data_IF_789841278807
#
_entry.id   IF_789841278807
#
_cell.length_a   1.000
_cell.length_b   1.000
_cell.length_c   1.000
_cell.angle_alpha   90.00
_cell.angle_beta   90.00
_cell.angle_gamma   90.00
#
_symmetry.space_group_name_H-M   'P 1'
#
loop_
_entity.id
_entity.type
_entity.pdbx_description
1 polymer ?
#
# COMPACT_ATOMS: atom_id res chain seq x y z
N UNK A 1 -47.35 2.39 -26.74
CA UNK A 1 -46.07 1.63 -27.42
C UNK A 1 -44.92 2.12 -27.04
N UNK A 2 -44.56 3.73 -27.54
CA UNK A 2 -43.34 4.36 -26.75
C UNK A 2 -43.09 3.14 -25.83
N UNK A 3 -43.03 3.32 -24.84
CA UNK A 3 -42.59 2.87 -23.46
C UNK A 3 -42.05 1.51 -23.47
N UNK A 4 -42.45 0.71 -24.11
CA UNK A 4 -41.52 -0.55 -24.46
C UNK A 4 -40.58 -0.46 -25.25
N UNK A 5 -40.21 0.24 -26.05
CA UNK A 5 -39.45 0.33 -26.95
C UNK A 5 -37.71 0.92 -26.07
N UNK A 6 -38.44 1.79 -25.38
CA UNK A 6 -37.53 2.53 -24.69
C UNK A 6 -36.72 1.36 -23.48
N UNK A 7 -37.59 0.33 -22.74
CA UNK A 7 -37.45 -0.12 -21.35
C UNK A 7 -36.62 -1.68 -22.83
N UNK A 8 -36.98 -1.71 -23.48
CA UNK A 8 -36.04 -2.79 -24.69
C UNK A 8 -34.33 -2.35 -24.85
N UNK A 9 -34.76 -1.06 -25.12
CA UNK A 9 -33.47 -0.33 -25.49
C UNK A 9 -32.75 -0.37 -24.58
N UNK A 10 -32.89 -0.08 -23.06
CA UNK A 10 -31.96 0.23 -21.38
C UNK A 10 -31.96 -1.14 -21.35
N UNK A 11 -32.30 -1.86 -21.53
CA UNK A 11 -32.25 -3.43 -21.49
C UNK A 11 -30.78 -4.03 -22.14
N UNK A 12 -30.85 -3.65 -24.01
CA UNK A 12 -29.48 -4.06 -24.67
C UNK A 12 -28.31 -3.21 -24.10
N UNK A 13 -28.84 -1.76 -23.56
CA UNK A 13 -27.44 -0.82 -23.50
C UNK A 13 -26.71 -1.42 -22.12
N UNK A 14 -27.78 -1.69 -20.68
CA UNK A 14 -27.24 -2.63 -19.79
C UNK A 14 -26.72 -3.53 -19.90
N UNK A 15 -26.51 -4.64 -21.04
CA UNK A 15 -26.33 -5.88 -21.20
C UNK A 15 -24.69 -5.35 -21.70
N UNK A 16 -24.91 -4.55 -22.20
CA UNK A 16 -23.64 -4.22 -23.16
C UNK A 16 -22.95 -3.71 -21.98
N UNK A 17 -23.03 -2.62 -21.67
CA UNK A 17 -21.93 -2.36 -19.92
C UNK A 17 -21.35 -3.36 -19.28
N UNK A 18 -22.33 -4.43 -18.73
CA UNK A 18 -22.16 -5.60 -17.87
C UNK A 18 -21.05 -6.32 -18.95
N UNK A 19 -21.37 -6.64 -20.20
CA UNK A 19 -20.24 -7.49 -21.34
C UNK A 19 -18.71 -6.15 -21.19
N UNK A 20 -18.97 -5.26 -21.41
CA UNK A 20 -17.73 -4.34 -21.33
C UNK A 20 -16.75 -4.02 -20.07
N UNK A 21 -17.35 -4.48 -18.70
CA UNK A 21 -17.09 -4.79 -17.39
C UNK A 21 -16.44 -5.92 -17.37
N UNK A 22 -17.69 -6.65 -18.07
CA UNK A 22 -16.64 -8.30 -17.72
C UNK A 22 -15.46 -8.60 -18.72
N UNK A 23 -15.51 -8.20 -19.86
CA UNK A 23 -13.67 -8.27 -20.38
C UNK A 23 -12.88 -7.16 -20.18
N UNK A 24 -13.24 -6.19 -19.30
CA UNK A 24 -12.23 -5.02 -18.62
C UNK A 24 -12.01 -5.70 -17.74
N UNK A 25 -12.60 -6.56 -16.52
CA UNK A 25 -12.00 -7.03 -15.66
C UNK A 25 -11.10 -8.59 -15.87
N UNK A 26 -11.93 -9.44 -16.94
CA UNK A 26 -10.81 -10.55 -17.21
C UNK A 26 -9.50 -9.67 -17.84
N UNK A 27 -9.35 -9.22 -18.45
CA UNK A 27 -8.06 -8.26 -19.01
C UNK A 27 -7.09 -7.47 -17.80
N UNK A 28 -7.72 -7.32 -16.78
CA UNK A 28 -6.91 -6.58 -15.77
C UNK A 28 -6.48 -8.04 -14.50
N UNK A 29 -7.39 -8.97 -14.46
CA UNK A 29 -6.86 -10.34 -14.35
C UNK A 29 -6.09 -10.68 -14.53
N UNK A 30 -5.99 -10.86 -16.00
CA UNK A 30 -4.65 -11.70 -16.68
C UNK A 30 -3.93 -10.69 -16.98
N UNK A 31 -3.52 -9.15 -17.06
CA UNK A 31 -2.55 -8.61 -16.43
C UNK A 31 -2.00 -8.27 -15.42
N UNK A 32 -2.68 -8.40 -14.21
CA UNK A 32 -2.22 -8.87 -13.17
C UNK A 32 -1.44 -10.05 -12.46
N UNK A 33 -1.79 -11.35 -13.56
CA UNK A 33 -0.96 -12.43 -13.05
C UNK A 33 0.26 -12.63 -14.09
N UNK A 34 0.50 -12.10 -14.74
CA UNK A 34 1.79 -11.85 -15.75
C UNK A 34 2.51 -11.30 -15.18
N UNK A 35 3.38 -12.24 -14.33
CA UNK A 35 5.01 -12.19 -13.56
C UNK A 35 6.37 -12.11 -14.52
N UNK A 36 7.20 -11.36 -13.83
CA UNK A 36 8.43 -11.09 -14.90
C UNK A 36 9.65 -11.25 -13.87
N UNK A 37 10.73 -11.77 -13.81
CA UNK A 37 11.83 -11.43 -12.78
C UNK A 37 12.43 -10.08 -13.33
N UNK A 38 13.15 -9.18 -13.06
CA UNK A 38 14.03 -8.20 -13.13
C UNK A 38 15.10 -7.90 -11.86
N UNK A 39 15.70 -7.18 -11.68
CA UNK A 39 16.82 -6.72 -10.97
C UNK A 39 16.25 -4.96 -10.54
N UNK A 40 16.03 -4.81 -9.76
CA UNK A 40 16.16 -3.03 -9.24
C UNK A 40 17.24 -2.73 -8.32
N UNK A 41 17.79 -1.41 -9.34
CA UNK A 41 19.01 -0.90 -8.73
C UNK A 41 18.44 0.00 -7.71
N UNK A 42 18.53 0.29 -6.23
CA UNK A 42 18.20 1.18 -5.49
C UNK A 42 18.84 2.31 -5.68
N UNK A 43 18.06 3.48 -6.15
CA UNK A 43 18.26 4.66 -5.93
C UNK A 43 17.83 5.70 -4.38
N UNK A 44 16.77 5.05 -3.78
CA UNK A 44 16.70 5.91 -2.48
C UNK A 44 16.04 5.40 -1.89
N UNK A 45 15.62 5.49 -0.42
CA UNK A 45 15.05 5.43 0.87
C UNK A 45 14.42 6.17 1.24
N UNK A 46 13.22 5.84 1.69
CA UNK A 46 12.21 6.78 2.55
C UNK A 46 11.72 5.91 3.75
N UNK A 47 11.62 6.69 4.70
CA UNK A 47 10.59 5.94 5.73
C UNK A 47 9.52 6.68 6.27
N UNK A 48 8.44 6.64 6.32
CA UNK A 48 7.54 7.24 7.07
C UNK A 48 6.62 6.59 8.40
N UNK A 49 6.39 7.24 9.37
CA UNK A 49 5.36 7.09 10.87
C UNK A 49 4.64 8.27 10.67
N UNK A 50 3.62 7.19 11.06
CA UNK A 50 2.27 7.69 10.92
C UNK A 50 1.50 7.31 12.71
N UNK A 51 1.21 8.35 13.24
CA UNK A 51 0.38 8.39 14.53
C UNK A 51 -1.51 8.50 14.20
N UNK A 52 -2.21 8.50 14.51
CA UNK A 52 -3.64 8.60 14.34
C UNK A 52 -3.94 9.49 15.58
N UNK A 53 -5.12 10.68 15.56
CA UNK A 53 -5.40 11.26 16.44
C UNK A 53 -6.83 10.92 16.58
N UNK A 54 -7.70 9.78 17.82
CA UNK A 54 -8.96 9.68 17.41
C UNK A 54 -9.51 10.79 18.90
N UNK A 55 -10.49 10.93 18.46
CA UNK A 55 -11.72 11.32 19.90
C UNK A 55 -13.14 10.88 19.60
N UNK A 56 -13.63 10.29 20.91
CA UNK A 56 -14.89 9.86 21.12
C UNK A 56 -16.02 10.30 20.62
N UNK A 57 -16.70 10.07 19.64
CA UNK A 57 -17.93 10.91 18.99
C UNK A 57 -18.87 9.81 18.66
N UNK A 58 -20.06 11.01 18.90
CA UNK A 58 -21.41 10.24 18.84
C UNK A 58 -22.22 10.10 17.48
N UNK A 59 -22.17 9.10 16.98
CA UNK A 59 -22.70 8.51 15.35
C UNK A 59 -24.59 8.48 15.82
N UNK A 60 -25.04 8.35 14.40
CA UNK A 60 -26.58 8.31 14.84
C UNK A 60 -26.52 7.32 13.16
N UNK A 61 -27.07 6.29 13.62
CA UNK A 61 -27.64 5.32 12.42
C UNK A 61 -28.77 5.55 12.09
N UNK A 62 -28.98 6.05 10.85
CA UNK A 62 -30.24 6.47 9.78
C UNK A 62 -30.34 4.85 9.11
N UNK A 63 -31.37 4.50 9.54
CA UNK A 63 -31.84 3.09 8.81
C UNK A 63 -32.79 3.86 7.82
N UNK A 64 -32.80 4.06 6.18
CA UNK A 64 -33.14 3.88 5.16
C UNK A 64 -33.69 2.76 4.97
N UNK A 65 -34.48 2.16 5.39
CA UNK A 65 -35.54 1.22 5.15
C UNK A 65 -37.09 1.74 4.42
N UNK A 66 -37.20 1.49 3.17
CA UNK A 66 -38.47 1.52 2.48
C UNK A 66 -39.75 1.88 3.11
N UNK A 67 -40.32 2.90 2.50
CA UNK A 67 -41.31 3.91 2.20
C UNK A 67 -42.76 3.39 2.75
N UNK A 68 -43.08 2.50 3.36
CA UNK A 68 -44.38 1.53 4.16
C UNK A 68 -44.48 1.36 5.64
N UNK A 69 -44.10 1.37 6.43
CA UNK A 69 -44.39 1.69 7.77
C UNK A 69 -43.27 3.05 8.66
N UNK A 70 -44.93 3.86 8.66
CA UNK A 70 -44.55 4.08 9.95
C UNK A 70 -44.22 4.04 11.20
N UNK A 71 -43.23 3.60 11.89
CA UNK A 71 -43.27 2.74 13.07
C UNK A 71 -42.08 3.59 13.68
N UNK A 72 -41.96 3.67 14.95
CA UNK A 72 -40.87 4.56 15.87
C UNK A 72 -39.55 4.01 15.15
N UNK A 73 -39.13 4.99 14.62
CA UNK A 73 -37.49 5.25 14.58
C UNK A 73 -36.98 4.96 15.74
N UNK A 74 -36.96 3.91 16.35
CA UNK A 74 -35.31 4.18 17.75
C UNK A 74 -33.82 4.72 16.45
N UNK A 75 -33.63 6.18 17.01
CA UNK A 75 -31.89 6.27 16.74
C UNK A 75 -31.18 5.41 17.98
N UNK A 76 -30.17 4.72 17.23
CA UNK A 76 -29.76 3.81 17.84
C UNK A 76 -28.17 4.69 17.92
N UNK A 77 -28.16 5.47 18.88
CA UNK A 77 -26.89 6.00 19.15
C UNK A 77 -25.75 5.65 19.38
N UNK A 78 -24.98 5.35 18.88
CA UNK A 78 -23.94 4.79 19.23
C UNK A 78 -22.22 5.56 19.50
N UNK A 79 -21.34 5.38 20.15
CA UNK A 79 -20.29 6.32 20.38
C UNK A 79 -19.01 5.06 19.93
N UNK A 80 -17.92 5.82 19.10
CA UNK A 80 -16.82 5.45 18.57
C UNK A 80 -15.72 6.05 18.57
N UNK A 81 -14.24 5.60 18.59
CA UNK A 81 -13.44 6.38 18.23
C UNK A 81 -13.16 6.32 16.94
N UNK A 82 -13.03 8.08 16.40
CA UNK A 82 -12.87 8.64 15.21
C UNK A 82 -11.68 9.02 15.05
N UNK A 83 -10.73 8.54 13.74
CA UNK A 83 -9.68 9.59 13.44
C UNK A 83 -10.02 10.75 13.10
N UNK A 84 -9.25 11.90 14.14
CA UNK A 84 -9.90 13.20 13.25
C UNK A 84 -8.33 13.83 13.01
N UNK A 85 -7.45 13.47 13.24
CA UNK A 85 -5.95 13.68 12.58
C UNK A 85 -5.01 12.72 12.32
N UNK A 86 -3.66 12.96 11.94
CA UNK A 86 -2.57 12.22 11.52
C UNK A 86 -1.41 13.21 11.68
N UNK A 87 -0.53 12.72 12.61
CA UNK A 87 1.02 12.89 12.51
C UNK A 87 1.69 12.22 11.74
N UNK A 88 2.61 12.81 10.87
CA UNK A 88 3.02 12.00 9.81
C UNK A 88 4.52 12.80 10.12
N UNK A 89 5.84 11.67 10.37
CA UNK A 89 7.20 11.97 10.02
C UNK A 89 7.55 11.04 8.93
N UNK A 90 8.74 11.71 8.24
CA UNK A 90 9.23 11.20 7.36
C UNK A 90 10.69 11.28 7.47
N UNK A 91 11.81 10.75 7.02
CA UNK A 91 12.78 10.65 6.50
C UNK A 91 13.41 9.93 5.76
N UNK A 92 14.75 9.80 5.11
CA UNK A 92 15.27 9.22 4.36
C UNK A 92 16.57 7.98 4.59
N UNK A 93 17.29 6.86 4.51
CA UNK A 93 18.20 6.49 4.78
C UNK A 93 18.88 6.45 6.16
N UNK A 94 19.61 7.82 5.99
CA UNK A 94 20.02 8.34 7.10
C UNK A 94 19.92 9.32 8.10
N UNK A 95 18.62 9.37 7.79
CA UNK A 95 17.94 10.01 9.18
C UNK A 95 17.71 9.21 10.43
N UNK A 96 17.52 8.81 11.53
CA UNK A 96 17.24 8.41 12.01
C UNK A 96 15.47 8.52 12.65
N UNK A 97 14.93 6.97 13.11
CA UNK A 97 13.75 6.98 12.98
C UNK A 97 13.26 7.65 13.93
N UNK A 98 11.96 8.53 14.05
CA UNK A 98 11.18 9.20 14.85
C UNK A 98 10.22 9.20 15.44
N UNK A 99 8.96 9.17 16.31
CA UNK A 99 7.68 9.07 15.84
C UNK A 99 7.39 11.20 16.47
N UNK A 100 6.53 11.71 15.62
CA UNK A 100 6.27 12.88 15.85
C UNK A 100 5.68 13.51 17.09
N UNK A 101 5.85 14.12 17.62
CA UNK A 101 5.09 14.92 19.02
C UNK A 101 3.79 14.79 19.03
N UNK A 102 3.42 14.36 19.74
CA UNK A 102 1.55 14.22 20.02
C UNK A 102 1.25 15.45 21.27
N UNK A 103 0.06 15.99 20.90
CA UNK A 103 -0.50 17.07 21.67
C UNK A 103 -1.49 16.86 21.51
N UNK A 104 -2.16 15.86 22.17
CA UNK A 104 -3.50 15.99 22.47
C UNK A 104 -4.49 17.01 23.05
N UNK A 105 -6.02 17.43 22.54
CA UNK A 105 -6.76 18.00 23.01
C UNK A 105 -7.61 16.81 24.19
N UNK A 106 -8.49 18.15 24.92
CA UNK A 106 -9.59 17.07 26.05
C UNK A 106 -10.37 16.45 24.90
N UNK A 107 -10.08 14.97 25.53
CA UNK A 107 -11.67 14.02 24.61
C UNK A 107 -10.64 13.43 23.72
N UNK A 108 -9.76 13.57 23.36
CA UNK A 108 -8.19 12.61 22.23
C UNK A 108 -7.55 11.65 23.12
N UNK A 109 -7.00 11.00 22.10
CA UNK A 109 -6.27 10.07 22.60
C UNK A 109 -5.30 9.46 21.15
N UNK A 110 -3.83 9.38 21.27
CA UNK A 110 -3.37 8.32 20.59
C UNK A 110 -4.14 7.17 20.07
N UNK A 111 -4.41 7.10 18.45
CA UNK A 111 -4.82 5.73 17.85
C UNK A 111 -3.74 4.68 17.72
N UNK A 112 -3.99 4.18 16.02
CA UNK A 112 -2.75 3.72 15.53
C UNK A 112 -1.74 4.28 15.32
N UNK A 113 -0.59 3.63 15.56
CA UNK A 113 0.77 3.53 15.18
C UNK A 113 1.16 3.03 13.80
N UNK A 114 1.87 3.46 12.58
CA UNK A 114 1.64 2.75 11.59
C UNK A 114 3.72 2.91 11.17
N UNK A 115 4.25 2.04 10.50
CA UNK A 115 5.20 2.51 10.06
C UNK A 115 5.41 1.96 8.83
N UNK A 116 6.11 3.00 7.55
CA UNK A 116 5.96 2.35 6.01
C UNK A 116 7.48 2.93 5.49
N UNK A 117 7.86 1.84 4.81
CA UNK A 117 9.66 1.78 4.60
C UNK A 117 9.40 1.30 3.10
N UNK A 118 10.03 2.59 2.85
CA UNK A 118 9.83 2.59 0.94
C UNK A 118 11.45 2.15 0.53
N UNK A 119 11.58 1.23 -0.63
CA UNK A 119 13.00 1.04 -1.52
C UNK A 119 12.14 1.86 -2.74
N UNK A 120 13.17 2.73 -3.28
CA UNK A 120 12.86 3.07 -4.59
C UNK A 120 14.42 2.87 -5.62
N UNK A 121 14.01 2.21 -6.94
CA UNK A 121 14.60 1.40 -7.71
C UNK A 121 14.39 1.89 -8.96
N UNK A 122 15.73 1.80 -10.12
CA UNK A 122 15.20 1.55 -11.44
C UNK A 122 15.45 0.29 -11.63
N UNK A 123 14.54 -0.13 -12.32
CA UNK A 123 14.26 -1.69 -13.04
C UNK A 123 15.31 -1.81 -14.35
N UNK A 124 15.42 -2.86 -14.99
CA UNK A 124 16.14 -3.50 -16.32
C UNK A 124 15.54 -2.60 -17.66
N UNK A 125 14.26 -1.64 -17.48
CA UNK A 125 13.65 -1.47 -18.58
C UNK A 125 13.86 0.75 -18.65
N UNK A 126 14.50 0.60 -17.52
CA UNK A 126 14.37 2.07 -16.56
C UNK A 126 13.22 2.97 -16.14
N UNK A 127 12.33 2.13 -15.63
CA UNK A 127 11.37 2.58 -15.07
C UNK A 127 11.52 2.68 -13.47
N UNK A 128 10.97 3.54 -12.63
CA UNK A 128 10.96 3.85 -10.90
C UNK A 128 10.00 2.71 -10.56
N UNK A 129 10.30 1.67 -9.68
CA UNK A 129 9.31 1.22 -9.10
C UNK A 129 9.99 1.43 -7.33
N UNK A 130 8.50 1.20 -6.83
CA UNK A 130 8.87 1.57 -5.00
C UNK A 130 8.63 -0.12 -4.82
N UNK A 131 9.83 -0.28 -3.63
CA UNK A 131 9.11 -2.09 -3.19
C UNK A 131 8.83 -1.38 -1.46
N UNK A 132 7.89 -2.05 -0.47
CA UNK A 132 7.86 -1.95 0.85
C UNK A 132 8.53 -3.03 1.61
N UNK A 133 9.67 -2.69 2.19
CA UNK A 133 10.35 -3.59 3.08
C UNK A 133 10.33 -3.71 4.79
N UNK A 134 10.43 -4.64 5.18
CA UNK A 134 10.46 -4.89 6.88
C UNK A 134 11.43 -3.65 7.42
N UNK A 135 11.90 -3.46 8.89
CA UNK A 135 12.92 -2.35 9.00
C UNK A 135 14.16 -3.66 9.31
N UNK A 136 14.00 -4.74 9.38
CA UNK A 136 15.26 -5.53 9.58
C UNK A 136 15.89 -5.66 7.90
N UNK A 137 15.12 -6.02 7.00
CA UNK A 137 15.47 -5.90 5.71
C UNK A 137 16.15 -3.94 5.12
N UNK A 138 15.47 -3.11 5.86
CA UNK A 138 15.53 -1.49 5.75
C UNK A 138 17.64 -1.69 6.09
N UNK A 139 18.18 -2.14 7.22
CA UNK A 139 18.85 -2.19 7.45
C UNK A 139 20.08 -2.73 6.91
N UNK A 140 19.30 -3.89 6.12
CA UNK A 140 20.48 -4.51 4.72
C UNK A 140 20.50 -3.83 3.72
N UNK A 141 19.59 -3.26 3.25
CA UNK A 141 19.32 -2.48 1.65
C UNK A 141 20.51 -0.93 1.79
N UNK A 142 21.18 -0.75 1.06
CA UNK A 142 21.68 0.35 0.62
C UNK A 142 21.45 0.61 -0.63
N UNK A 143 21.86 2.16 -0.80
CA UNK A 143 21.68 2.79 -2.59
C UNK A 143 22.76 2.12 -3.44
N UNK A 144 22.55 2.29 -4.39
CA UNK A 144 23.30 1.48 -5.14
C UNK A 144 22.95 -0.13 -5.31
N UNK A 145 22.59 -0.66 -4.19
CA UNK A 145 22.43 -2.07 -3.77
C UNK A 145 21.23 -2.93 -5.51
N UNK A 146 21.30 -3.92 -6.03
CA UNK A 146 20.81 -4.42 -6.50
C UNK A 146 20.26 -5.39 -6.25
N UNK A 147 18.78 -5.78 -6.17
CA UNK A 147 17.49 -7.09 -5.72
C UNK A 147 17.04 -7.53 -6.72
N UNK A 148 16.70 -8.59 -6.94
CA UNK A 148 16.24 -9.21 -7.63
C UNK A 148 14.61 -9.47 -7.24
N UNK A 149 13.54 -8.98 -8.03
CA UNK A 149 12.45 -8.34 -7.82
C UNK A 149 11.10 -9.22 -8.97
N UNK A 150 10.44 -9.72 -8.35
CA UNK A 150 9.04 -10.15 -9.28
C UNK A 150 8.22 -9.12 -9.57
N UNK A 151 8.26 -8.60 -10.55
CA UNK A 151 7.16 -7.51 -11.15
C UNK A 151 6.46 -8.07 -12.40
N UNK A 152 4.86 -7.94 -11.73
CA UNK A 152 3.56 -8.47 -11.71
C UNK A 152 2.99 -7.58 -13.20
N UNK A 153 2.24 -7.75 -14.23
CA UNK A 153 1.66 -7.28 -15.46
C UNK A 153 1.40 -5.44 -14.82
N UNK A 154 1.05 -5.33 -14.32
CA UNK A 154 0.54 -3.77 -13.74
C UNK A 154 1.78 -3.29 -13.34
N UNK A 155 3.61 -3.77 -13.19
CA UNK A 155 4.12 -2.80 -12.61
C UNK A 155 4.68 -2.63 -11.64
N UNK A 156 3.80 -3.43 -10.22
CA UNK A 156 4.35 -3.57 -9.08
C UNK A 156 5.00 -4.75 -8.89
N UNK A 157 6.09 -4.72 -8.23
CA UNK A 157 6.80 -5.30 -7.32
C UNK A 157 5.89 -6.69 -6.35
N UNK A 158 6.02 -7.78 -6.94
CA UNK A 158 4.74 -8.43 -6.29
C UNK A 158 5.66 -9.16 -5.46
N UNK A 159 6.95 -9.78 -5.44
CA UNK A 159 7.90 -10.12 -4.63
C UNK A 159 9.37 -9.24 -5.02
N UNK A 160 10.31 -9.97 -3.97
CA UNK A 160 12.07 -9.54 -3.82
C UNK A 160 12.40 -10.52 -3.05
N UNK A 161 13.96 -10.38 -3.80
CA UNK A 161 15.06 -11.47 -2.86
C UNK A 161 16.31 -10.35 -2.70
N UNK A 162 16.80 -10.68 -1.56
CA UNK A 162 18.17 -10.12 -1.38
C UNK A 162 19.09 -10.63 -1.26
N UNK A 163 19.44 -10.68 -2.43
CA UNK A 163 20.88 -11.55 -2.78
C UNK A 163 21.73 -10.52 -2.22
N UNK A 164 22.77 -10.95 -1.13
CA UNK A 164 23.95 -10.42 -0.88
C UNK A 164 25.01 -11.05 -2.03
N UNK A 165 25.17 -9.92 -2.47
CA UNK A 165 26.65 -9.96 -3.56
C UNK A 165 27.46 -10.27 -2.58
N UNK A 166 28.38 -11.09 -2.39
CA UNK A 166 29.57 -11.19 -1.30
C UNK A 166 30.52 -10.43 -2.30
N UNK A 167 30.44 -9.08 -2.28
CA UNK A 167 31.80 -8.18 -2.32
C UNK A 167 33.05 -9.41 -1.72
N UNK A 168 33.79 -10.89 -1.84
CA UNK A 168 34.62 -10.90 -1.79
C UNK A 168 35.74 -10.04 -2.13
N UNK A 169 36.29 -9.49 -0.89
CA UNK A 169 37.80 -8.43 -0.25
C UNK A 169 38.28 -10.04 0.41
N UNK A 170 39.34 -10.44 -0.92
CA UNK A 170 40.45 -11.25 -1.17
C UNK A 170 41.04 -10.77 -0.47
N UNK A 171 41.57 -11.31 1.08
CA UNK A 171 42.88 -11.34 1.56
C UNK A 171 43.22 -12.58 1.80
N UNK A 172 44.07 -13.00 0.73
CA UNK A 172 44.45 -13.91 0.84
C UNK A 172 45.60 -13.47 1.57
N UNK A 173 45.54 -13.83 2.50
CA UNK A 173 46.97 -14.45 3.94
C UNK A 173 47.74 -15.77 3.52
N UNK A 174 48.73 -15.34 3.10
CA UNK A 174 49.58 -16.48 2.43
C UNK A 174 50.36 -16.84 3.87
N UNK A 175 50.03 -17.74 4.62
CA UNK A 175 51.07 -17.95 5.61
C UNK A 175 52.17 -18.51 5.30
N UNK A 176 53.39 -18.25 5.39
CA UNK A 176 54.32 -19.50 4.82
C UNK A 176 54.80 -19.66 6.26
N UNK A 177 54.69 -21.36 6.53
CA UNK A 177 55.89 -21.85 6.97
C UNK A 177 56.90 -21.86 7.17
N UNK A 178 57.40 -21.33 8.66
CA UNK A 178 59.01 -21.76 8.57
C UNK A 178 59.45 -22.32 9.65
N UNK A 179 59.90 -23.68 9.45
CA UNK A 179 61.04 -24.40 10.56
C UNK A 179 60.39 -24.54 11.71
#
# INVERSE_FOLDING_TARGET
>A
MIDYFEGVRNFFVSLIIVAILGVLAVLFFMGASDKHDDVLEVTGMKWYRTIDIEEYRQHYYSSSSSKRYKRNRTKLDYYQWDVVDTITTKGDKDTEFYWGEVNLQDGQREGNRSQRLEVKGIDSTGEERILYCSQEEWYLISIGDKISVEINGLGQVSDYSLTKSNVSSGSSISGSSVN
#
